data_IF_448828985382
#
_entry.id   IF_448828985382
#
_cell.length_a   1.000
_cell.length_b   1.000
_cell.length_c   1.000
_cell.angle_alpha   90.00
_cell.angle_beta   90.00
_cell.angle_gamma   90.00
#
_symmetry.space_group_name_H-M   'P 1'
#
loop_
_entity.id
_entity.type
_entity.pdbx_description
1 polymer ?
#
# COMPACT_ATOMS: atom_id res chain seq x y z
N UNK A 1 -21.38 18.88 9.67
CA UNK A 1 -22.59 18.26 8.85
C UNK A 1 -21.82 18.61 6.74
N UNK A 2 -21.86 17.27 6.41
CA UNK A 2 -21.28 17.58 4.92
C UNK A 2 -22.05 18.15 4.32
N UNK A 3 -21.43 19.01 3.33
CA UNK A 3 -21.90 19.39 2.69
C UNK A 3 -22.90 18.82 1.54
N UNK A 4 -24.33 19.05 1.23
CA UNK A 4 -25.52 18.42 0.42
C UNK A 4 -25.02 18.44 -1.39
N UNK A 5 -23.87 19.62 -1.73
CA UNK A 5 -23.89 19.54 -2.62
C UNK A 5 -22.50 18.46 -3.61
N UNK A 6 -22.08 17.80 -2.81
CA UNK A 6 -21.02 16.45 -3.16
C UNK A 6 -21.76 15.54 -2.42
N UNK A 7 -22.02 14.53 -2.93
CA UNK A 7 -21.89 13.42 -2.20
C UNK A 7 -20.43 12.54 -2.64
N UNK A 8 -20.03 12.33 -1.03
CA UNK A 8 -18.65 11.81 -1.14
C UNK A 8 -19.19 9.63 -1.37
N UNK A 9 -18.49 9.59 -2.44
CA UNK A 9 -18.33 7.81 -2.85
C UNK A 9 -18.25 7.21 -1.58
N UNK A 10 -18.96 6.29 -0.97
CA UNK A 10 -18.80 5.51 0.03
C UNK A 10 -17.38 5.00 -0.35
N UNK A 11 -17.02 4.16 0.94
CA UNK A 11 -16.11 3.22 0.70
C UNK A 11 -16.89 1.76 0.25
N UNK A 12 -16.56 0.77 -0.57
CA UNK A 12 -17.18 -0.43 -1.91
C UNK A 12 -16.10 -1.14 -1.72
N UNK A 13 -15.81 -2.13 -0.58
CA UNK A 13 -14.74 -3.44 -0.91
C UNK A 13 -14.63 -4.02 -1.97
N UNK A 14 -13.64 -4.22 -2.86
CA UNK A 14 -13.46 -5.06 -4.03
C UNK A 14 -14.11 -6.36 -4.07
N UNK A 15 -15.02 -6.58 -4.83
CA UNK A 15 -14.91 -8.01 -4.66
C UNK A 15 -13.71 -9.38 -4.72
N UNK A 16 -13.86 -10.52 -3.94
CA UNK A 16 -12.47 -11.48 -4.07
C UNK A 16 -12.24 -12.09 -5.55
N UNK A 17 -13.78 -11.59 -5.89
CA UNK A 17 -13.62 -12.75 -7.35
C UNK A 17 -13.50 -11.54 -8.48
N UNK A 18 -12.59 -10.36 -8.52
CA UNK A 18 -12.25 -9.00 -9.12
C UNK A 18 -11.52 -9.57 -10.20
N UNK A 19 -11.87 -9.67 -11.08
CA UNK A 19 -11.40 -10.02 -12.61
C UNK A 19 -10.58 -8.16 -13.75
N UNK A 20 -9.27 -8.43 -13.33
CA UNK A 20 -9.04 -7.20 -13.68
C UNK A 20 -8.48 -6.91 -15.12
N UNK A 21 -8.56 -8.31 -15.49
CA UNK A 21 -7.94 -8.07 -17.28
C UNK A 21 -9.54 -8.16 -17.71
N UNK A 22 -10.48 -7.97 -17.47
CA UNK A 22 -11.58 -7.72 -18.11
C UNK A 22 -12.38 -6.50 -17.70
N UNK A 23 -12.22 -5.74 -16.25
CA UNK A 23 -12.44 -4.29 -16.47
C UNK A 23 -11.38 -3.37 -17.37
N UNK A 24 -10.17 -4.08 -17.39
CA UNK A 24 -9.40 -2.95 -18.35
C UNK A 24 -10.24 -3.33 -19.76
N UNK A 25 -10.41 -4.36 -19.68
CA UNK A 25 -10.29 -4.57 -21.56
C UNK A 25 -12.05 -4.29 -21.84
N UNK A 26 -13.18 -3.61 -20.79
CA UNK A 26 -14.12 -3.16 -20.99
C UNK A 26 -14.44 -1.80 -20.74
N UNK A 27 -13.14 -1.14 -19.99
CA UNK A 27 -13.61 0.34 -19.67
C UNK A 27 -12.20 1.14 -20.58
N UNK A 28 -12.40 2.02 -21.78
CA UNK A 28 -11.61 2.97 -22.41
C UNK A 28 -10.88 3.71 -21.18
N UNK A 29 -11.09 4.06 -20.27
CA UNK A 29 -10.36 5.14 -19.15
C UNK A 29 -9.17 4.11 -18.80
N UNK A 30 -9.51 2.73 -18.22
CA UNK A 30 -8.46 1.83 -17.67
C UNK A 30 -7.08 1.71 -18.70
N UNK A 31 -6.14 1.41 -18.43
CA UNK A 31 -4.54 1.10 -18.93
C UNK A 31 -3.76 0.35 -17.85
N UNK A 32 -3.06 -0.31 -18.18
CA UNK A 32 -1.62 -1.01 -17.29
C UNK A 32 -0.61 -0.02 -17.38
N UNK A 33 -0.04 0.25 -16.16
CA UNK A 33 0.94 0.79 -15.67
C UNK A 33 1.98 0.45 -16.36
N UNK A 34 3.37 1.05 -16.85
CA UNK A 34 4.69 0.44 -17.41
C UNK A 34 4.86 -0.24 -16.13
N UNK A 35 5.98 -0.94 -16.56
CA UNK A 35 6.21 -2.11 -15.51
C UNK A 35 7.87 -2.11 -15.85
N UNK A 36 9.09 -2.43 -15.04
CA UNK A 36 10.14 -2.88 -15.55
C UNK A 36 10.74 -3.74 -13.97
N UNK A 37 11.51 -4.22 -13.78
CA UNK A 37 12.00 -5.46 -13.33
C UNK A 37 13.14 -4.97 -13.07
N UNK A 38 13.97 -5.19 -11.48
CA UNK A 38 15.15 -4.87 -10.57
C UNK A 38 15.95 -5.44 -11.42
N UNK A 39 16.30 -6.53 -11.73
CA UNK A 39 17.31 -7.20 -12.85
C UNK A 39 17.34 -6.80 -14.34
N UNK A 40 16.16 -6.32 -14.63
CA UNK A 40 16.76 -4.94 -16.07
C UNK A 40 17.34 -3.76 -15.58
N UNK A 41 16.80 -3.15 -14.70
CA UNK A 41 17.66 -1.90 -14.20
C UNK A 41 19.25 -2.17 -14.02
N UNK A 42 19.91 -3.51 -13.29
CA UNK A 42 21.23 -3.83 -13.17
C UNK A 42 21.65 -3.80 -14.08
N UNK A 43 21.21 -4.17 -15.42
CA UNK A 43 22.22 -4.31 -16.90
C UNK A 43 22.07 -3.01 -17.46
N UNK A 44 21.42 -1.77 -16.78
CA UNK A 44 21.20 -0.42 -17.82
C UNK A 44 21.96 0.34 -16.84
N UNK A 45 22.73 1.64 -17.43
CA UNK A 45 23.17 2.40 -16.76
C UNK A 45 22.11 3.28 -15.96
N UNK A 46 22.57 3.90 -14.98
CA UNK A 46 21.62 4.57 -14.01
C UNK A 46 20.60 5.88 -15.01
N UNK A 47 21.50 7.08 -15.78
CA UNK A 47 21.05 7.51 -16.91
C UNK A 47 19.88 6.97 -17.76
N UNK A 48 20.00 5.63 -17.97
CA UNK A 48 18.99 4.90 -18.80
C UNK A 48 17.32 5.18 -17.81
N UNK A 49 17.68 4.79 -16.43
CA UNK A 49 16.22 4.53 -15.66
C UNK A 49 15.78 6.36 -15.34
N UNK A 50 16.45 7.23 -14.99
CA UNK A 50 16.31 9.12 -15.17
C UNK A 50 15.74 9.01 -16.82
N UNK A 51 16.22 8.70 -17.54
CA UNK A 51 15.57 9.48 -19.01
C UNK A 51 14.40 8.06 -19.37
N UNK A 52 14.15 7.04 -18.78
CA UNK A 52 12.67 6.11 -18.73
C UNK A 52 11.58 7.46 -17.76
N UNK A 53 12.35 7.47 -16.53
CA UNK A 53 11.18 8.21 -15.13
C UNK A 53 10.93 9.94 -16.04
N UNK A 54 11.67 10.38 -16.47
CA UNK A 54 11.76 11.95 -16.96
C UNK A 54 10.70 11.49 -18.31
N UNK A 55 11.00 10.35 -19.32
CA UNK A 55 9.58 9.93 -19.91
C UNK A 55 8.47 9.64 -19.73
N UNK A 56 8.41 8.94 -19.22
CA UNK A 56 7.12 8.07 -19.05
C UNK A 56 6.61 8.50 -18.06
N UNK A 57 6.54 8.98 -16.34
CA UNK A 57 6.29 9.45 -15.23
C UNK A 57 6.17 11.07 -15.30
N UNK A 58 7.48 11.84 -15.47
CA UNK A 58 7.46 13.20 -15.47
C UNK A 58 6.60 14.08 -16.48
N UNK A 59 6.99 13.86 -17.89
CA UNK A 59 6.60 13.79 -18.99
C UNK A 59 5.28 13.53 -19.39
N UNK A 60 5.15 11.97 -19.10
CA UNK A 60 3.90 11.56 -19.97
C UNK A 60 3.05 11.57 -18.75
N UNK A 61 3.27 11.83 -17.54
CA UNK A 61 1.95 11.39 -16.56
C UNK A 61 1.98 10.17 -15.82
N UNK A 62 2.20 9.21 -16.63
CA UNK A 62 2.00 7.84 -16.42
C UNK A 62 2.51 6.90 -15.11
N UNK A 63 2.24 6.70 -14.50
CA UNK A 63 3.14 5.45 -13.42
C UNK A 63 3.80 4.72 -13.82
N UNK A 64 4.90 4.21 -13.43
CA UNK A 64 5.88 3.29 -13.65
C UNK A 64 5.99 2.40 -12.39
N UNK A 65 5.95 1.13 -12.55
CA UNK A 65 5.91 0.30 -11.57
C UNK A 65 7.63 -0.36 -11.50
N UNK A 66 8.75 -0.84 -10.37
CA UNK A 66 9.70 -1.11 -10.55
C UNK A 66 9.10 -2.52 -9.46
N UNK A 67 9.44 -3.59 -10.11
CA UNK A 67 9.22 -5.11 -9.84
C UNK A 67 9.95 -5.50 -9.31
N UNK A 68 10.05 -6.94 -8.28
CA UNK A 68 10.91 -7.65 -8.37
C UNK A 68 12.22 -7.29 -6.89
N UNK A 69 11.59 -6.40 -6.57
CA UNK A 69 12.40 -5.98 -5.36
C UNK A 69 12.54 -7.16 -3.71
N UNK A 70 12.24 -8.04 -3.99
CA UNK A 70 11.82 -9.26 -2.91
C UNK A 70 13.08 -9.72 -2.39
N UNK A 71 13.87 -9.93 -3.75
CA UNK A 71 15.14 -10.51 -3.21
C UNK A 71 16.25 -9.29 -2.81
N UNK A 72 16.30 -8.13 -2.84
CA UNK A 72 16.84 -7.38 -2.66
C UNK A 72 16.48 -6.71 -0.67
N UNK A 73 15.19 -7.01 -0.76
CA UNK A 73 14.70 -6.51 0.80
C UNK A 73 14.88 -7.43 2.26
N UNK A 74 15.64 -7.12 3.11
CA UNK A 74 15.91 -8.43 4.20
C UNK A 74 14.53 -8.66 4.86
N UNK A 75 14.10 -9.82 5.22
CA UNK A 75 12.53 -10.01 5.15
C UNK A 75 12.46 -9.82 7.19
N UNK A 76 13.83 -9.77 7.43
CA UNK A 76 13.80 -9.73 8.86
C UNK A 76 13.60 -8.03 9.51
N UNK A 77 14.02 -7.12 8.92
CA UNK A 77 13.57 -5.78 8.55
C UNK A 77 12.23 -5.32 8.52
N UNK A 78 11.98 -5.87 7.22
CA UNK A 78 11.15 -5.02 6.80
C UNK A 78 9.17 -6.34 7.44
N UNK A 79 9.48 -6.28 8.85
CA UNK A 79 8.33 -7.51 8.82
C UNK A 79 7.56 -6.93 10.13
N UNK A 80 6.80 -7.84 10.36
CA UNK A 80 5.77 -7.10 11.41
C UNK A 80 6.13 -7.35 12.80
N UNK A 81 7.27 -8.70 12.96
CA UNK A 81 8.05 -8.88 14.32
C UNK A 81 8.83 -7.82 14.49
N UNK A 82 9.26 -7.67 13.52
CA UNK A 82 10.31 -6.00 13.81
C UNK A 82 9.52 -4.94 14.27
N UNK A 83 8.05 -4.36 13.37
CA UNK A 83 7.31 -3.40 13.75
C UNK A 83 7.15 -3.79 15.58
N UNK A 84 6.51 -5.17 15.69
CA UNK A 84 6.00 -4.95 17.06
C UNK A 84 7.41 -4.72 18.29
N UNK A 85 8.41 -5.64 17.82
CA UNK A 85 9.35 -5.65 18.63
C UNK A 85 10.29 -4.05 18.92
N UNK A 86 10.42 -3.30 18.04
CA UNK A 86 11.11 -1.82 18.06
C UNK A 86 10.33 -0.76 17.67
N UNK A 87 8.84 -0.95 17.46
CA UNK A 87 7.94 0.54 17.62
C UNK A 87 6.73 -0.22 18.16
N UNK A 88 6.34 -0.56 18.67
CA UNK A 88 5.05 -1.60 19.20
C UNK A 88 4.63 -0.83 20.33
N UNK A 89 5.10 0.01 21.05
CA UNK A 89 4.51 0.65 21.94
C UNK A 89 4.42 2.33 21.83
N UNK A 90 4.77 2.43 20.82
CA UNK A 90 4.28 4.03 20.01
C UNK A 90 2.70 4.08 19.63
N UNK A 91 1.97 5.00 20.35
CA UNK A 91 0.84 5.14 20.09
C UNK A 91 0.33 5.79 18.65
N UNK A 92 -0.39 5.44 18.10
CA UNK A 92 -0.95 6.10 16.65
C UNK A 92 -2.46 6.42 17.00
N UNK A 93 -2.71 7.08 16.02
CA UNK A 93 -4.14 7.50 15.44
C UNK A 93 -4.73 6.44 14.24
N UNK A 94 -5.47 4.98 14.72
CA UNK A 94 -5.82 4.51 14.00
C UNK A 94 -7.37 4.63 13.35
N UNK A 95 -7.41 4.75 11.92
CA UNK A 95 -8.58 4.85 11.43
C UNK A 95 -9.37 3.92 11.28
N UNK A 96 -10.57 3.53 11.93
CA UNK A 96 -11.88 2.81 11.81
C UNK A 96 -12.35 3.34 10.19
N UNK A 97 -12.33 2.50 9.01
CA UNK A 97 -13.18 2.85 8.31
C UNK A 97 -14.59 2.58 8.34
N UNK A 98 -15.16 1.41 9.11
CA UNK A 98 -16.40 0.83 8.89
C UNK A 98 -17.49 2.56 9.96
N UNK A 99 -16.37 2.88 11.10
CA UNK A 99 -17.14 3.75 11.62
C UNK A 99 -16.73 5.21 11.61
N UNK A 100 -16.01 5.49 10.81
CA UNK A 100 -15.43 6.54 9.99
C UNK A 100 -15.01 7.76 11.24
N UNK A 101 -14.28 7.03 12.37
CA UNK A 101 -13.84 7.48 13.48
C UNK A 101 -12.01 7.12 13.44
N UNK A 102 -11.47 7.43 14.64
CA UNK A 102 -9.82 7.21 14.86
C UNK A 102 -9.88 7.10 16.34
N UNK A 103 -9.41 5.77 16.10
CA UNK A 103 -9.02 5.19 17.31
C UNK A 103 -7.76 5.07 17.76
N UNK A 104 -7.12 4.98 19.22
CA UNK A 104 -5.90 5.48 19.60
C UNK A 104 -5.57 4.52 20.11
N UNK A 105 -4.32 3.73 19.59
CA UNK A 105 -3.88 2.61 19.84
C UNK A 105 -2.00 2.29 19.81
N UNK A 106 -1.46 1.81 20.35
CA UNK A 106 0.05 1.39 20.24
C UNK A 106 -0.07 0.60 18.89
N UNK A 107 1.31 0.46 17.55
CA UNK A 107 1.57 -0.12 17.17
C UNK A 107 1.23 -1.35 17.14
N UNK A 108 1.93 -2.18 18.14
CA UNK A 108 1.46 -3.40 18.53
C UNK A 108 0.14 -4.08 18.46
N UNK A 109 -0.17 -3.22 19.52
CA UNK A 109 -2.38 -3.77 19.50
C UNK A 109 -2.63 -3.56 18.25
N UNK A 110 -2.17 -2.61 17.33
CA UNK A 110 -3.26 -2.75 16.01
C UNK A 110 -2.51 -3.95 15.14
N UNK A 111 -0.84 -4.15 14.97
CA UNK A 111 -0.69 -5.73 14.38
C UNK A 111 -1.37 -6.84 14.64
N UNK A 112 -1.13 -6.97 16.23
CA UNK A 112 -1.85 -8.38 16.95
C UNK A 112 -3.30 -8.53 16.38
N UNK A 113 -4.01 -7.61 16.20
CA UNK A 113 -5.18 -7.52 16.14
C UNK A 113 -5.42 -7.40 14.39
N UNK A 114 -4.63 -7.04 13.83
CA UNK A 114 -5.02 -7.57 12.43
C UNK A 114 -5.22 -8.17 11.59
N UNK A 115 -4.64 -9.70 12.09
CA UNK A 115 -4.53 -11.56 12.12
C UNK A 115 -5.86 -11.60 12.23
N UNK A 116 -6.81 -10.94 13.65
CA UNK A 116 -7.91 -11.59 13.81
C UNK A 116 -9.07 -10.62 13.10
N UNK A 117 -8.58 -9.81 12.57
CA UNK A 117 -9.94 -9.07 12.00
C UNK A 117 -10.44 -9.19 10.44
N UNK A 118 -8.74 -9.20 9.96
CA UNK A 118 -8.95 -10.12 8.54
C UNK A 118 -9.53 -11.38 8.68
N UNK A 119 -9.36 -12.09 9.43
CA UNK A 119 -9.96 -13.35 9.03
C UNK A 119 -11.51 -13.48 9.14
N UNK A 120 -12.63 -12.16 9.42
CA UNK A 120 -13.75 -12.59 9.97
C UNK A 120 -14.48 -12.49 8.23
N UNK A 121 -13.32 -11.56 7.09
CA UNK A 121 -13.76 -11.48 5.72
C UNK A 121 -13.64 -13.07 4.86
N UNK A 122 -14.80 -12.94 4.30
CA UNK A 122 -14.73 -14.06 3.33
C UNK A 122 -15.63 -13.77 2.22
N UNK A 123 -15.48 -14.37 1.18
CA UNK A 123 -16.06 -14.18 -0.35
C UNK A 123 -17.49 -13.54 -0.07
N UNK A 124 -18.58 -14.46 0.85
CA UNK A 124 -19.49 -13.80 0.94
C UNK A 124 -20.17 -12.71 2.09
N UNK A 125 -18.97 -11.94 2.28
CA UNK A 125 -19.61 -11.37 3.57
C UNK A 125 -18.24 -9.61 3.39
N UNK A 126 -17.70 -9.77 2.45
CA UNK A 126 -16.47 -8.92 2.32
C UNK A 126 -16.82 -7.28 2.88
N UNK A 127 -18.18 -7.74 2.08
CA UNK A 127 -18.68 -5.77 1.89
C UNK A 127 -19.30 -5.46 3.39
N UNK A 128 -19.46 -6.26 4.35
CA UNK A 128 -19.91 -6.35 5.82
C UNK A 128 -19.36 -4.82 6.21
N UNK A 129 -20.47 -3.64 6.80
CA UNK A 129 -19.97 -2.75 7.69
C UNK A 129 -20.00 -2.54 8.77
N UNK A 130 -20.40 -4.42 9.06
CA UNK A 130 -20.63 -4.91 10.59
C UNK A 130 -19.08 -5.03 11.13
N UNK A 131 -18.18 -5.71 10.22
CA UNK A 131 -16.40 -5.72 10.44
C UNK A 131 -16.21 -4.47 10.72
N UNK A 132 -14.96 -4.69 11.54
CA UNK A 132 -13.93 -3.68 11.73
C UNK A 132 -13.29 -3.38 10.51
N UNK A 133 -12.44 -2.38 9.75
CA UNK A 133 -11.60 -2.13 9.07
C UNK A 133 -10.91 -1.23 9.93
N UNK A 134 -9.34 -1.24 9.99
CA UNK A 134 -8.18 -0.63 10.85
C UNK A 134 -7.56 -0.43 9.45
N UNK A 135 -7.05 1.44 9.26
CA UNK A 135 -5.97 1.33 8.47
C UNK A 135 -4.94 2.34 9.44
N UNK A 136 -4.03 2.10 9.39
CA UNK A 136 -2.87 2.86 10.56
C UNK A 136 -2.50 3.54 9.05
N UNK A 137 -2.48 5.14 9.14
CA UNK A 137 -1.66 5.99 8.32
C UNK A 137 -1.10 7.46 8.95
N UNK A 138 -0.36 7.78 8.12
CA UNK A 138 0.50 8.97 8.47
C UNK A 138 1.29 8.74 9.43
N UNK A 139 1.78 7.44 9.79
CA UNK A 139 3.15 6.71 10.44
C UNK A 139 4.47 7.56 10.04
N UNK A 140 5.07 7.81 10.51
CA UNK A 140 7.18 7.72 10.49
C UNK A 140 7.61 6.57 9.88
N UNK A 141 8.32 6.62 8.65
CA UNK A 141 8.99 5.57 8.55
C UNK A 141 10.13 5.49 9.92
N UNK A 142 10.28 4.04 9.64
CA UNK A 142 11.33 3.80 11.07
C UNK A 142 12.74 4.26 10.38
N UNK A 143 13.76 4.87 11.42
CA UNK A 143 14.85 4.86 10.67
C UNK A 143 15.77 4.12 10.60
N UNK A 144 15.67 3.00 11.05
CA UNK A 144 16.28 1.46 10.30
C UNK A 144 16.22 1.33 8.93
N UNK A 145 14.30 1.91 8.77
CA UNK A 145 14.37 1.42 7.55
C UNK A 145 14.53 2.08 6.26
N UNK A 146 14.54 3.55 6.75
CA UNK A 146 15.21 4.55 6.26
C UNK A 146 16.20 4.33 5.71
N UNK A 147 17.66 3.73 6.25
CA UNK A 147 19.09 3.85 6.43
C UNK A 147 19.21 2.61 5.05
N UNK A 148 18.14 1.81 5.52
CA UNK A 148 18.38 0.27 4.63
C UNK A 148 17.86 0.55 3.16
N UNK A 149 16.74 1.09 3.41
CA UNK A 149 16.45 1.91 1.61
C UNK A 149 17.30 2.69 1.27
N UNK A 150 18.21 3.19 1.78
CA UNK A 150 19.19 4.21 0.96
C UNK A 150 20.32 3.73 0.45
N UNK A 151 20.78 2.67 1.02
CA UNK A 151 21.65 1.79 0.94
C UNK A 151 21.64 0.93 -0.41
N UNK A 152 20.20 0.62 -0.60
CA UNK A 152 19.53 -0.39 -1.90
C UNK A 152 18.90 0.57 -2.96
N UNK A 153 18.18 0.95 -2.79
CA UNK A 153 17.66 2.49 -3.74
C UNK A 153 18.95 2.64 -4.91
N UNK A 154 19.10 2.70 -5.74
CA UNK A 154 19.79 3.36 -6.92
C UNK A 154 19.96 5.07 -6.96
N UNK A 155 21.22 5.42 -6.18
CA UNK A 155 21.24 7.29 -5.66
C UNK A 155 20.63 7.71 -6.99
#
# INVERSE_FOLDING_TARGET
MPSQYYPQAQFVPLSPNFELEKLVASSNNFSYAARISIDQLKHHPIQSLEALVSAVVIKGGRPLVIENWGSSLPTTLFSTKWLEENIGTQAENVRDISNETDIHMTVGHYLRSMNQLTKQFTSSNYQSTRRQRLYMKDIDCPVAWAEHLQNILPG
#
